data_IF_989901596862
#
_entry.id   IF_989901596862
#
_cell.length_a   1.000
_cell.length_b   1.000
_cell.length_c   1.000
_cell.angle_alpha   90.00
_cell.angle_beta   90.00
_cell.angle_gamma   90.00
#
_symmetry.space_group_name_H-M   'P 1'
#
loop_
_entity.id
_entity.type
_entity.pdbx_description
1 polymer ?
#
# COMPACT_ATOMS: atom_id res chain seq x y z
N UNK A 1 -26.20 10.58 8.70
CA UNK A 1 -25.47 9.56 9.28
C UNK A 1 -24.39 9.33 8.32
N UNK A 2 -23.07 10.14 9.53
CA UNK A 2 -21.35 9.61 9.52
C UNK A 2 -21.24 8.50 9.12
N UNK A 3 -20.08 8.72 8.14
CA UNK A 3 -19.46 7.32 7.29
C UNK A 3 -18.18 7.38 7.97
N UNK A 4 -17.40 6.35 7.68
CA UNK A 4 -15.90 5.72 7.58
C UNK A 4 -15.53 6.68 6.54
N UNK A 5 -15.70 6.79 6.03
CA UNK A 5 -15.02 7.87 4.44
C UNK A 5 -15.21 9.66 4.83
N UNK A 6 -16.28 10.09 5.20
CA UNK A 6 -16.42 10.98 6.32
C UNK A 6 -14.84 11.94 6.87
N UNK A 7 -14.93 10.20 8.15
CA UNK A 7 -14.03 10.70 9.27
C UNK A 7 -12.67 10.42 8.72
N UNK A 8 -12.11 10.19 7.48
CA UNK A 8 -11.20 9.85 7.04
C UNK A 8 -10.75 11.34 6.11
N UNK A 9 -11.91 11.68 5.60
CA UNK A 9 -11.55 12.44 4.77
C UNK A 9 -11.53 14.12 5.88
N UNK A 10 -12.19 13.69 6.65
CA UNK A 10 -11.73 14.86 7.94
C UNK A 10 -10.21 14.89 8.51
N UNK A 11 -9.51 13.63 8.12
CA UNK A 11 -8.27 13.24 8.94
C UNK A 11 -7.09 13.84 7.70
N UNK A 12 -7.69 13.61 6.71
CA UNK A 12 -6.85 14.16 5.38
C UNK A 12 -6.90 15.31 4.89
N UNK A 13 -8.07 16.51 5.10
CA UNK A 13 -8.05 17.36 4.82
C UNK A 13 -7.13 18.24 6.13
N UNK A 14 -6.89 17.85 7.44
CA UNK A 14 -6.14 18.30 8.54
C UNK A 14 -4.82 18.37 8.13
N UNK A 15 -4.15 19.79 7.96
CA UNK A 15 -3.19 19.92 8.15
C UNK A 15 -1.93 19.45 8.98
N UNK A 16 -2.72 19.28 10.70
CA UNK A 16 -1.95 18.67 11.51
C UNK A 16 -2.83 17.43 11.99
N UNK A 17 -2.28 16.65 13.33
CA UNK A 17 -2.43 15.45 13.71
C UNK A 17 -3.95 15.80 14.75
N UNK A 18 -4.57 15.04 14.12
CA UNK A 18 -6.62 14.98 15.22
C UNK A 18 -6.66 13.96 16.13
N UNK A 19 -6.57 14.43 17.14
CA UNK A 19 -7.03 14.01 18.52
C UNK A 19 -9.06 13.26 18.39
N UNK A 20 -8.95 12.34 19.38
CA UNK A 20 -10.08 11.60 19.16
C UNK A 20 -11.29 12.20 19.82
N UNK A 21 -10.86 13.75 20.57
CA UNK A 21 -11.77 14.60 21.28
C UNK A 21 -12.38 15.05 20.40
N UNK A 22 -11.01 15.81 19.40
CA UNK A 22 -11.59 16.72 18.34
C UNK A 22 -12.24 16.38 17.18
N UNK A 23 -12.56 15.09 16.74
CA UNK A 23 -13.14 14.29 15.59
C UNK A 23 -14.53 14.08 16.75
N UNK A 24 -14.65 14.20 17.89
CA UNK A 24 -16.19 14.00 18.79
C UNK A 24 -16.97 15.41 18.65
N UNK A 25 -15.83 16.35 18.67
CA UNK A 25 -16.33 17.91 18.55
C UNK A 25 -17.13 18.08 17.14
N UNK A 26 -16.06 17.71 15.85
CA UNK A 26 -16.72 17.67 14.58
C UNK A 26 -17.83 17.06 14.26
N UNK A 27 -17.72 15.72 15.02
CA UNK A 27 -19.12 14.75 14.38
C UNK A 27 -19.77 14.38 16.71
N UNK A 28 -20.71 15.58 16.56
CA UNK A 28 -20.94 15.64 18.00
C UNK A 28 -22.30 13.68 17.71
N UNK A 29 -22.65 13.35 16.86
CA UNK A 29 -23.76 12.60 16.77
C UNK A 29 -22.88 11.00 17.00
N UNK A 30 -21.57 10.98 16.75
CA UNK A 30 -21.07 10.21 16.45
C UNK A 30 -20.55 9.01 17.74
N UNK A 31 -20.97 8.19 18.04
CA UNK A 31 -20.55 7.42 19.38
C UNK A 31 -19.23 7.32 19.41
N UNK A 32 -18.48 7.30 19.93
CA UNK A 32 -16.83 7.49 20.73
C UNK A 32 -16.51 5.92 20.64
N UNK A 33 -17.35 4.60 20.78
CA UNK A 33 -17.09 3.69 20.65
C UNK A 33 -16.72 3.25 19.16
N UNK A 34 -18.08 4.25 18.15
CA UNK A 34 -17.97 3.79 16.58
C UNK A 34 -16.57 4.69 16.07
N UNK A 35 -16.26 5.34 16.45
CA UNK A 35 -14.71 5.97 16.30
C UNK A 35 -13.91 5.88 16.57
N UNK A 36 -13.45 4.89 17.47
CA UNK A 36 -12.42 4.14 17.81
C UNK A 36 -12.09 2.68 17.31
N UNK A 37 -13.69 1.96 16.71
CA UNK A 37 -13.41 1.18 15.87
C UNK A 37 -13.24 1.08 14.65
N UNK A 38 -13.45 2.71 13.95
CA UNK A 38 -13.17 3.07 12.87
C UNK A 38 -11.36 3.52 12.79
N UNK A 39 -11.39 4.07 13.75
CA UNK A 39 -10.13 4.50 14.01
C UNK A 39 -8.58 3.60 13.51
N UNK A 40 -9.39 1.94 14.28
CA UNK A 40 -8.66 0.95 13.93
C UNK A 40 -8.84 0.20 13.08
N UNK A 41 -9.54 0.47 12.13
CA UNK A 41 -9.77 -0.30 10.94
C UNK A 41 -9.18 0.49 9.46
N UNK A 42 -9.31 1.75 10.02
CA UNK A 42 -8.27 2.63 9.29
C UNK A 42 -7.03 3.10 9.23
N UNK A 43 -6.31 2.63 10.66
CA UNK A 43 -4.88 1.77 11.46
C UNK A 43 -4.51 0.60 10.59
N UNK A 44 -5.46 -0.65 10.70
CA UNK A 44 -5.05 -1.81 10.17
C UNK A 44 -5.03 -1.90 8.72
N UNK A 45 -5.92 -0.83 8.21
CA UNK A 45 -6.17 -0.57 6.58
C UNK A 45 -4.97 0.24 6.06
N UNK A 46 -3.68 0.89 6.51
CA UNK A 46 -2.49 2.02 6.90
C UNK A 46 -2.94 3.30 6.23
N UNK A 47 -4.40 3.50 6.47
CA UNK A 47 -4.97 5.08 5.60
C UNK A 47 -4.89 5.95 6.80
N UNK A 48 -4.51 5.62 7.91
CA UNK A 48 -3.58 6.85 9.33
C UNK A 48 -2.71 6.19 9.94
N UNK A 49 -2.30 6.53 10.69
CA UNK A 49 -1.45 6.57 11.62
C UNK A 49 -1.44 7.03 12.46
N UNK A 50 -1.64 6.55 13.56
CA UNK A 50 -1.43 7.29 15.31
C UNK A 50 0.06 7.64 15.78
N UNK A 51 -0.15 8.97 16.11
CA UNK A 51 0.87 9.34 16.96
C UNK A 51 0.53 9.90 18.34
N UNK A 52 1.87 9.00 19.50
CA UNK A 52 1.51 8.95 20.87
C UNK A 52 1.16 8.11 21.18
N UNK A 53 0.87 8.48 22.81
CA UNK A 53 0.32 7.31 23.65
C UNK A 53 -0.62 7.75 25.05
N UNK A 54 -1.80 6.72 24.72
CA UNK A 54 -2.92 7.67 25.89
C UNK A 54 -4.15 8.40 25.78
N UNK A 55 -4.03 9.57 26.37
CA UNK A 55 -5.33 10.62 25.82
C UNK A 55 -4.24 11.82 24.93
N UNK A 56 -2.87 11.77 24.94
CA UNK A 56 -2.45 12.51 23.37
C UNK A 56 -2.16 11.95 22.45
N UNK A 57 -2.75 10.95 21.83
CA UNK A 57 -3.05 10.13 21.23
C UNK A 57 -3.71 10.49 19.90
N UNK A 58 -3.15 11.19 19.00
CA UNK A 58 -3.25 12.09 17.86
C UNK A 58 -3.45 10.90 16.37
N UNK A 59 -4.40 11.30 15.36
CA UNK A 59 -4.03 10.61 13.74
C UNK A 59 -4.31 12.08 12.99
N UNK A 60 -2.45 11.21 12.16
CA UNK A 60 -2.89 11.78 11.00
C UNK A 60 -3.09 10.86 9.66
N UNK A 61 -3.16 11.27 8.21
CA UNK A 61 -2.66 10.73 7.35
C UNK A 61 -1.62 10.29 6.81
N UNK A 62 -1.68 8.86 5.93
CA UNK A 62 -0.70 8.66 5.59
C UNK A 62 -0.13 9.36 4.41
N UNK A 63 0.51 10.63 4.33
CA UNK A 63 0.86 11.26 3.20
C UNK A 63 1.64 10.15 2.26
N UNK A 64 1.00 9.66 1.04
CA UNK A 64 1.80 9.00 -0.35
C UNK A 64 2.88 9.66 -0.81
N UNK A 65 3.90 10.77 0.06
CA UNK A 65 4.41 11.45 -0.17
C UNK A 65 6.27 11.57 0.09
N UNK A 66 6.60 10.02 0.77
CA UNK A 66 7.71 10.09 0.81
C UNK A 66 8.23 8.33 0.96
N UNK A 67 8.07 8.37 -0.57
CA UNK A 67 8.31 7.15 -0.78
C UNK A 67 7.32 6.09 -1.24
N UNK A 68 6.59 5.63 -2.37
CA UNK A 68 5.79 4.80 -2.80
C UNK A 68 6.53 3.71 -2.51
N UNK A 69 5.47 2.69 -1.80
CA UNK A 69 5.39 1.12 -1.63
C UNK A 69 6.18 0.86 -0.32
N UNK A 70 5.42 0.23 0.74
CA UNK A 70 5.92 -0.99 1.17
C UNK A 70 4.31 -1.57 1.13
N UNK A 71 4.43 -2.30 -0.32
CA UNK A 71 3.57 -3.98 -0.39
C UNK A 71 4.80 -4.52 0.98
N UNK A 72 4.62 -4.56 2.06
CA UNK A 72 5.28 -5.24 3.15
C UNK A 72 5.57 -6.57 2.39
N UNK A 73 6.05 -7.27 1.41
CA UNK A 73 6.13 -8.47 1.22
C UNK A 73 6.53 -9.12 2.47
N UNK A 74 5.97 -10.56 2.73
CA UNK A 74 6.12 -10.86 4.15
C UNK A 74 7.60 -11.39 4.58
N UNK A 75 7.79 -10.43 5.69
CA UNK A 75 9.19 -10.93 6.39
C UNK A 75 9.81 -11.99 6.85
N UNK A 76 8.33 -13.24 6.45
CA UNK A 76 8.60 -14.61 6.63
C UNK A 76 8.79 -15.09 5.49
N UNK A 77 8.82 -15.00 4.06
CA UNK A 77 9.49 -15.00 3.22
C UNK A 77 10.86 -14.53 2.91
N UNK A 78 11.47 -15.16 2.57
CA UNK A 78 12.78 -15.13 2.25
C UNK A 78 13.37 -14.64 0.70
N UNK A 79 13.83 -13.87 0.26
CA UNK A 79 14.06 -12.99 -0.86
C UNK A 79 15.06 -13.47 -1.52
N UNK A 80 15.81 -13.87 -2.29
CA UNK A 80 17.19 -14.02 -2.88
C UNK A 80 17.42 -12.25 -3.34
N UNK A 81 18.72 -11.52 -3.64
CA UNK A 81 18.94 -10.61 -3.84
C UNK A 81 18.02 -10.16 -4.94
N UNK A 82 18.43 -10.77 -6.21
CA UNK A 82 17.75 -11.13 -7.50
C UNK A 82 15.94 -10.60 -7.64
N UNK A 83 15.18 -11.45 -6.84
CA UNK A 83 13.71 -10.84 -5.88
C UNK A 83 13.70 -9.54 -5.56
N UNK A 84 14.71 -8.77 -4.65
CA UNK A 84 14.31 -7.63 -4.24
C UNK A 84 15.01 -6.62 -5.49
N UNK A 85 15.81 -7.02 -6.51
CA UNK A 85 15.97 -6.03 -7.48
C UNK A 85 14.93 -6.23 -8.42
N UNK A 86 14.01 -7.15 -8.69
CA UNK A 86 12.47 -7.19 -9.41
C UNK A 86 11.70 -6.76 -8.63
N UNK A 87 11.05 -6.61 -6.96
CA UNK A 87 10.30 -6.16 -6.75
C UNK A 87 10.42 -4.70 -6.59
N UNK A 88 11.58 -4.12 -6.46
CA UNK A 88 11.93 -2.71 -6.64
C UNK A 88 11.95 -1.91 -7.75
N UNK A 89 11.66 -3.05 -8.82
CA UNK A 89 11.24 -2.55 -10.27
C UNK A 89 9.79 -2.48 -10.29
N UNK A 90 9.64 -3.48 -10.04
CA UNK A 90 7.92 -3.55 -9.98
C UNK A 90 7.08 -2.80 -9.17
N UNK A 91 7.84 -2.06 -8.02
CA UNK A 91 6.85 -1.17 -7.42
C UNK A 91 7.37 0.03 -7.32
N UNK A 92 7.83 0.54 -8.79
CA UNK A 92 7.81 1.37 -9.63
C UNK A 92 6.32 2.27 -9.90
N UNK A 93 6.16 3.46 -10.02
CA UNK A 93 4.89 3.98 -10.55
C UNK A 93 4.91 3.80 -12.82
N UNK A 94 3.63 3.66 -12.93
CA UNK A 94 4.16 2.98 -14.28
C UNK A 94 4.51 3.92 -15.33
N UNK A 95 4.56 5.22 -15.11
CA UNK A 95 5.60 6.05 -16.23
C UNK A 95 7.21 5.51 -15.83
N UNK A 96 7.33 5.43 -14.77
CA UNK A 96 8.88 4.34 -14.84
C UNK A 96 9.00 3.70 -15.22
N UNK A 97 8.03 2.87 -15.34
CA UNK A 97 8.48 1.24 -15.67
C UNK A 97 8.83 1.31 -17.04
N UNK A 98 9.72 0.68 -17.85
CA UNK A 98 10.11 0.53 -19.36
C UNK A 98 8.39 -0.06 -19.79
N UNK A 99 7.92 0.59 -20.75
CA UNK A 99 7.28 0.00 -22.00
C UNK A 99 7.80 -0.89 -22.38
N UNK A 100 6.91 -2.26 -22.05
CA UNK A 100 7.53 -3.35 -22.80
C UNK A 100 6.13 -4.00 -23.94
N UNK A 101 6.23 -4.15 -25.32
CA UNK A 101 5.60 -4.57 -26.20
C UNK A 101 5.78 -6.18 -26.38
N UNK A 102 4.60 -6.58 -27.29
CA UNK A 102 4.75 -8.05 -27.50
C UNK A 102 5.62 -8.65 -28.53
N UNK A 103 6.80 -9.04 -28.49
CA UNK A 103 7.30 -9.75 -29.06
C UNK A 103 6.21 -11.17 -30.02
N UNK A 104 6.34 -10.63 -31.00
CA UNK A 104 5.20 -12.32 -32.21
C UNK A 104 6.05 -12.95 -32.53
N UNK A 105 7.52 -12.73 -32.55
CA UNK A 105 8.64 -13.90 -32.61
C UNK A 105 8.87 -14.75 -32.07
N UNK A 106 9.12 -14.47 -30.75
CA UNK A 106 8.91 -15.59 -29.63
C UNK A 106 8.02 -16.73 -30.09
N UNK A 107 7.02 -16.27 -29.96
CA UNK A 107 5.95 -17.28 -30.48
C UNK A 107 6.25 -18.32 -31.66
N UNK A 108 6.41 -17.19 -32.59
CA UNK A 108 6.77 -18.24 -33.67
C UNK A 108 7.67 -18.59 -33.82
N UNK A 109 9.05 -18.87 -33.44
CA UNK A 109 10.35 -19.86 -33.56
C UNK A 109 10.25 -20.84 -32.70
N UNK A 110 8.95 -20.69 -31.84
CA UNK A 110 8.94 -22.05 -31.25
C UNK A 110 8.33 -23.44 -31.89
N UNK A 111 9.42 -24.03 -31.67
CA UNK A 111 9.46 -25.71 -32.23
C UNK A 111 9.08 -26.65 -31.33
N UNK A 112 8.44 -27.20 -31.00
CA UNK A 112 7.88 -28.30 -30.00
C UNK A 112 9.25 -29.17 -30.52
N UNK A 113 9.46 -29.71 -29.26
CA UNK A 113 10.87 -30.67 -28.49
C UNK A 113 12.12 -30.14 -29.41
N UNK A 114 12.19 -29.43 -29.98
CA UNK A 114 13.75 -28.92 -31.03
C UNK A 114 14.17 -27.22 -29.95
N UNK A 115 12.77 -26.44 -29.92
CA UNK A 115 13.20 -24.65 -29.19
C UNK A 115 12.56 -24.74 -27.79
N UNK A 116 12.81 -23.91 -27.22
CA UNK A 116 12.66 -24.48 -25.91
C UNK A 116 12.44 -22.18 -24.99
N UNK A 117 11.46 -22.14 -24.73
CA UNK A 117 11.52 -20.92 -24.29
C UNK A 117 12.23 -19.99 -22.92
N UNK A 118 12.81 -21.41 -22.39
CA UNK A 118 13.38 -21.02 -21.23
C UNK A 118 15.03 -21.36 -21.72
N UNK A 119 16.32 -20.56 -21.31
CA UNK A 119 17.39 -21.04 -20.97
C UNK A 119 18.05 -22.67 -20.52
N UNK A 120 18.82 -22.39 -20.67
CA UNK A 120 19.47 -24.08 -20.20
C UNK A 120 19.51 -24.19 -18.96
N UNK A 121 19.73 -23.01 -18.14
CA UNK A 121 20.17 -22.50 -16.76
C UNK A 121 18.67 -22.81 -15.94
N UNK A 122 17.87 -22.90 -16.46
CA UNK A 122 15.95 -22.44 -15.87
C UNK A 122 15.63 -24.11 -15.96
N UNK A 123 16.18 -24.81 -16.81
CA UNK A 123 15.80 -26.02 -17.34
C UNK A 123 16.21 -27.37 -16.40
N UNK A 124 16.78 -27.03 -15.75
CA UNK A 124 18.10 -27.96 -15.02
C UNK A 124 17.67 -27.78 -13.72
#
# INVERSE_FOLDING_TARGET
MTTVNELLQSIQEAENSISLGQILEIYPDLNRRTAQRWLRQLIDGNKIIAEGSGPARAYRPLTEGAGSDRDIYPNYIPLSADSRDILDYIDQPLEACHPVGYDITFLQDYQPNESFYLSETLRR
#
